data_IF_735070500305
#
_entry.id   IF_735070500305
#
_cell.length_a   1.000
_cell.length_b   1.000
_cell.length_c   1.000
_cell.angle_alpha   90.00
_cell.angle_beta   90.00
_cell.angle_gamma   90.00
#
_symmetry.space_group_name_H-M   'P 1'
#
loop_
_entity.id
_entity.type
_entity.pdbx_description
1 polymer ?
#
# COMPACT_ATOMS: atom_id res chain seq x y z
N UNK A 1 36.61 20.64 -16.51
CA UNK A 1 36.51 19.33 -15.71
C UNK A 1 35.33 19.00 -15.43
N UNK A 2 35.20 17.55 -16.15
CA UNK A 2 33.80 17.05 -15.97
C UNK A 2 33.86 16.68 -14.48
N UNK A 3 32.63 17.25 -13.87
CA UNK A 3 32.02 16.66 -12.81
C UNK A 3 31.80 15.23 -13.03
N UNK A 4 32.13 14.09 -12.91
CA UNK A 4 32.02 13.19 -12.78
C UNK A 4 31.15 12.88 -11.50
N UNK A 5 29.87 12.89 -11.44
CA UNK A 5 28.74 12.26 -10.82
C UNK A 5 28.77 11.38 -10.94
N UNK A 6 29.86 10.30 -10.23
CA UNK A 6 29.17 8.80 -9.33
C UNK A 6 27.88 9.17 -8.83
N UNK A 7 27.08 9.03 -9.34
CA UNK A 7 25.88 9.32 -9.05
C UNK A 7 24.83 7.59 -8.83
N UNK A 8 24.83 7.04 -7.89
CA UNK A 8 24.47 5.74 -7.83
C UNK A 8 22.58 6.10 -8.19
N UNK A 9 22.22 5.57 -9.39
CA UNK A 9 20.83 5.51 -10.26
C UNK A 9 20.19 5.21 -9.14
N UNK A 10 18.94 5.58 -8.42
CA UNK A 10 18.09 4.54 -7.66
C UNK A 10 16.88 4.13 -8.38
N UNK A 11 16.45 3.04 -8.42
CA UNK A 11 15.10 2.80 -8.95
C UNK A 11 14.06 2.46 -7.77
N UNK A 12 13.37 3.72 -8.96
CA UNK A 12 12.09 4.24 -8.25
C UNK A 12 10.68 3.46 -8.83
N UNK A 13 11.24 3.33 -9.71
CA UNK A 13 10.09 1.80 -10.47
C UNK A 13 8.74 1.16 -9.52
N UNK A 14 7.95 1.34 -9.74
CA UNK A 14 6.71 0.67 -9.11
C UNK A 14 5.87 -0.45 -10.04
N UNK A 15 6.08 -1.80 -9.66
CA UNK A 15 5.58 -2.72 -10.53
C UNK A 15 3.71 -2.36 -10.25
N UNK A 16 3.53 -2.95 -11.32
CA UNK A 16 1.77 -2.76 -12.33
C UNK A 16 1.68 -4.04 -12.45
N UNK A 17 0.20 -4.85 -12.36
CA UNK A 17 -0.14 -5.71 -12.34
C UNK A 17 -1.02 -5.91 -13.91
N UNK A 18 -0.14 -4.95 -14.69
CA UNK A 18 -1.02 -4.63 -16.24
C UNK A 18 -1.87 -3.34 -16.37
N UNK A 19 -2.36 -3.34 -17.25
CA UNK A 19 -3.09 -2.06 -18.28
C UNK A 19 -4.65 -1.91 -16.74
N UNK A 20 -4.74 -0.95 -16.56
CA UNK A 20 -5.78 -0.90 -15.81
C UNK A 20 -6.96 -0.51 -16.64
N UNK A 21 -8.11 -0.62 -16.75
CA UNK A 21 -9.01 -0.50 -17.56
C UNK A 21 -10.65 -0.13 -16.76
N UNK A 22 -10.64 -0.35 -15.49
CA UNK A 22 -12.20 -0.55 -15.06
C UNK A 22 -12.31 1.04 -14.34
N UNK A 23 -13.07 1.93 -14.57
CA UNK A 23 -13.40 3.29 -14.08
C UNK A 23 -13.42 2.85 -12.62
N UNK A 24 -12.51 3.93 -11.89
CA UNK A 24 -12.47 3.81 -10.35
C UNK A 24 -14.04 4.19 -9.38
N UNK A 25 -14.54 3.61 -9.02
CA UNK A 25 -15.98 4.34 -8.36
C UNK A 25 -15.92 5.46 -6.94
N UNK A 26 -14.79 5.92 -7.50
CA UNK A 26 -14.47 7.36 -6.73
C UNK A 26 -14.71 8.02 -7.36
N UNK A 27 -15.43 9.17 -7.26
CA UNK A 27 -15.44 10.29 -8.00
C UNK A 27 -14.84 11.63 -7.95
N UNK A 28 -13.69 11.92 -8.78
CA UNK A 28 -12.93 12.93 -8.77
C UNK A 28 -13.16 13.62 -9.79
N UNK A 29 -12.08 14.82 -10.15
CA UNK A 29 -12.43 15.42 -11.06
C UNK A 29 -11.03 15.07 -11.71
N UNK A 30 -11.23 15.02 -12.99
CA UNK A 30 -10.07 15.48 -14.48
C UNK A 30 -9.72 16.62 -14.77
N UNK A 31 -10.03 17.91 -14.28
CA UNK A 31 -10.03 19.43 -14.38
C UNK A 31 -9.27 20.36 -13.35
N UNK A 32 -8.47 20.61 -13.13
CA UNK A 32 -7.23 21.46 -12.46
C UNK A 32 -8.58 22.83 -12.63
N UNK A 33 -8.50 23.16 -11.05
CA UNK A 33 -8.96 24.31 -10.13
C UNK A 33 -10.86 24.02 -10.49
N UNK A 34 -11.48 22.78 -10.19
CA UNK A 34 -12.89 22.88 -10.26
C UNK A 34 -13.75 22.82 -9.21
N UNK A 35 -12.71 22.92 -8.02
CA UNK A 35 -13.03 22.81 -6.71
C UNK A 35 -13.31 21.39 -6.22
N UNK A 36 -12.94 20.87 -6.70
CA UNK A 36 -13.52 18.89 -6.40
C UNK A 36 -11.31 18.47 -6.26
N UNK A 37 -11.38 17.46 -6.03
CA UNK A 37 -10.29 16.42 -5.61
C UNK A 37 -10.23 15.68 -7.14
N UNK A 38 -9.04 16.21 -7.25
CA UNK A 38 -8.48 15.20 -8.68
C UNK A 38 -7.76 14.20 -8.65
N UNK A 39 -7.84 13.32 -10.09
CA UNK A 39 -7.27 12.22 -9.91
C UNK A 39 -5.94 12.28 -10.23
N UNK A 40 -4.65 11.54 -9.87
CA UNK A 40 -3.69 11.22 -9.87
C UNK A 40 -3.20 10.74 -11.30
N UNK A 41 -2.31 11.47 -12.30
CA UNK A 41 -1.71 10.71 -13.47
C UNK A 41 -0.93 9.64 -13.04
N UNK A 42 -0.31 8.85 -13.92
CA UNK A 42 0.54 7.85 -13.59
C UNK A 42 1.79 8.45 -13.90
N UNK A 43 1.73 9.86 -15.03
CA UNK A 43 2.75 10.31 -15.06
C UNK A 43 3.41 11.26 -14.36
N UNK A 44 2.61 11.64 -13.25
CA UNK A 44 2.65 12.60 -12.32
C UNK A 44 3.99 12.06 -11.26
N UNK A 45 5.01 13.12 -11.48
CA UNK A 45 6.53 12.54 -10.67
C UNK A 45 6.70 13.87 -9.65
N UNK A 46 6.99 13.62 -8.68
CA UNK A 46 8.32 14.77 -7.55
C UNK A 46 9.71 14.21 -8.05
N UNK A 47 10.29 15.66 -7.68
CA UNK A 47 12.15 15.02 -7.35
C UNK A 47 12.16 14.41 -5.95
N UNK A 48 13.19 13.59 -6.21
CA UNK A 48 13.67 13.09 -5.25
C UNK A 48 14.00 13.87 -4.03
N UNK A 49 15.42 14.69 -4.72
CA UNK A 49 15.93 15.60 -4.08
C UNK A 49 15.53 16.95 -4.55
N UNK A 50 15.88 17.74 -3.34
CA UNK A 50 15.27 19.32 -4.31
C UNK A 50 16.96 20.11 -4.17
N UNK A 51 17.68 19.76 -4.12
CA UNK A 51 19.18 20.03 -3.60
C UNK A 51 19.27 20.76 -5.26
N UNK A 52 19.32 21.74 -5.42
CA UNK A 52 20.08 22.05 -6.80
C UNK A 52 21.87 22.88 -7.08
N UNK A 53 22.57 22.75 -7.49
CA UNK A 53 23.59 23.14 -7.99
C UNK A 53 23.35 24.30 -9.58
N UNK A 54 24.52 25.97 -8.77
CA UNK A 54 24.83 26.76 -9.98
C UNK A 54 25.62 25.95 -10.64
N UNK A 55 25.29 25.97 -12.03
CA UNK A 55 26.24 25.71 -13.28
C UNK A 55 27.35 26.74 -13.36
N UNK A 56 28.16 26.13 -14.37
CA UNK A 56 29.11 27.65 -14.90
C UNK A 56 28.75 28.16 -15.83
N UNK A 57 27.29 28.49 -16.02
CA UNK A 57 26.68 29.58 -16.85
C UNK A 57 25.67 30.17 -16.22
N UNK A 58 25.97 30.00 -14.42
CA UNK A 58 24.98 30.65 -13.77
C UNK A 58 23.53 30.27 -13.57
N UNK A 59 23.09 28.93 -14.37
CA UNK A 59 21.92 27.96 -13.63
C UNK A 59 22.01 27.27 -12.90
N UNK A 60 20.25 27.16 -12.23
CA UNK A 60 20.08 26.26 -11.34
C UNK A 60 19.86 25.35 -11.92
N UNK A 61 20.59 24.02 -11.62
CA UNK A 61 20.67 22.59 -12.22
C UNK A 61 20.41 21.93 -11.05
N UNK A 62 19.21 20.85 -10.75
CA UNK A 62 18.87 19.86 -10.00
C UNK A 62 20.10 19.15 -9.68
N UNK A 63 20.59 18.61 -8.76
CA UNK A 63 21.91 18.13 -8.18
C UNK A 63 20.96 16.62 -8.39
N UNK A 64 20.05 16.27 -8.15
CA UNK A 64 19.34 14.95 -8.66
C UNK A 64 18.37 15.26 -9.28
N UNK A 65 18.60 13.90 -10.67
CA UNK A 65 17.34 14.01 -11.59
C UNK A 65 16.44 12.61 -11.62
N UNK A 66 16.57 12.12 -10.58
CA UNK A 66 15.75 10.72 -10.12
C UNK A 66 14.00 11.49 -9.50
N UNK A 67 13.85 10.54 -9.90
CA UNK A 67 12.20 11.06 -9.58
C UNK A 67 10.91 9.52 -9.07
N UNK A 68 9.85 10.34 -7.92
CA UNK A 68 9.11 8.94 -7.43
C UNK A 68 8.01 9.89 -7.89
N UNK A 69 6.71 8.57 -7.83
CA UNK A 69 5.74 8.34 -8.80
C UNK A 69 4.76 8.45 -7.17
N UNK A 70 3.97 10.12 -7.77
CA UNK A 70 2.82 10.59 -7.00
C UNK A 70 1.91 9.45 -6.24
N UNK A 71 1.59 8.77 -5.25
CA UNK A 71 0.61 8.24 -4.94
C UNK A 71 -1.00 9.13 -4.56
N UNK A 72 -1.56 8.43 -5.27
CA UNK A 72 -3.41 8.67 -5.35
C UNK A 72 -4.00 8.21 -5.99
N UNK A 73 -5.69 8.36 -5.82
CA UNK A 73 -6.23 7.74 -6.32
C UNK A 73 -6.35 7.91 -8.11
N UNK A 74 -6.43 7.07 -8.79
CA UNK A 74 -6.36 6.63 -10.24
C UNK A 74 -7.92 6.52 -10.61
N UNK A 75 -7.99 7.45 -12.45
CA UNK A 75 -9.27 7.20 -12.55
C UNK A 75 -9.29 6.06 -13.02
N UNK A 76 -8.33 5.07 -13.53
CA UNK A 76 -8.53 3.63 -13.79
C UNK A 76 -8.03 2.70 -12.75
N UNK A 77 -8.79 1.70 -12.22
CA UNK A 77 -8.46 0.60 -11.43
C UNK A 77 -7.85 -0.45 -12.10
N UNK A 78 -6.74 -1.42 -11.88
CA UNK A 78 -6.90 -3.08 -12.28
C UNK A 78 -8.17 -4.19 -12.37
N UNK A 79 -8.30 -4.43 -10.38
CA UNK A 79 -9.09 -4.78 -10.03
C UNK A 79 -10.84 -4.53 -10.04
N UNK A 80 -11.57 -5.18 -10.39
CA UNK A 80 -13.51 -5.27 -9.89
C UNK A 80 -13.85 -4.99 -8.68
N UNK A 81 -14.01 -4.01 -7.92
CA UNK A 81 -14.19 -3.95 -6.51
C UNK A 81 -15.09 -5.05 -5.85
N UNK A 82 -15.99 -5.63 -7.07
CA UNK A 82 -16.89 -6.50 -6.21
C UNK A 82 -16.23 -7.93 -6.37
N UNK A 83 -15.19 -8.42 -7.34
CA UNK A 83 -14.19 -9.52 -6.86
C UNK A 83 -13.08 -9.33 -6.35
N UNK A 84 -13.33 -8.13 -5.42
CA UNK A 84 -11.47 -8.21 -4.51
C UNK A 84 -11.83 -8.68 -3.18
N UNK A 85 -11.25 -9.75 -2.91
CA UNK A 85 -10.87 -10.37 -1.05
C UNK A 85 -9.99 -9.70 -1.04
N UNK A 86 -9.97 -8.68 -0.13
CA UNK A 86 -8.80 -7.85 0.53
C UNK A 86 -8.47 -8.75 1.78
N UNK A 87 -7.33 -8.79 2.17
CA UNK A 87 -6.73 -9.03 3.22
C UNK A 87 -5.71 -8.13 4.20
N UNK A 88 -6.36 -8.10 5.35
CA UNK A 88 -5.15 -7.26 6.21
C UNK A 88 -4.50 -7.81 7.04
N UNK A 89 -3.15 -7.51 6.99
CA UNK A 89 -1.88 -8.01 8.18
C UNK A 89 -1.05 -7.41 8.98
N UNK A 90 -1.39 -7.59 10.16
CA UNK A 90 0.31 -6.38 11.14
C UNK A 90 1.03 -7.66 11.52
N UNK A 91 1.95 -7.41 11.09
CA UNK A 91 3.59 -8.20 11.64
C UNK A 91 4.34 -7.00 12.28
N UNK A 92 5.18 -8.01 13.06
CA UNK A 92 6.35 -7.28 13.65
C UNK A 92 5.75 -6.45 15.01
N UNK A 93 6.69 -5.60 15.51
CA UNK A 93 6.58 -4.74 16.61
C UNK A 93 5.24 -4.05 16.89
N UNK A 94 4.71 -3.83 18.14
CA UNK A 94 3.32 -2.91 18.27
C UNK A 94 3.89 -1.25 18.16
N UNK A 95 3.08 -0.75 17.35
CA UNK A 95 3.40 0.50 16.82
C UNK A 95 1.95 1.39 17.01
N UNK A 96 2.10 2.23 17.90
CA UNK A 96 0.84 3.43 18.26
C UNK A 96 0.44 3.35 16.39
N UNK A 97 -0.83 3.40 16.31
CA UNK A 97 -1.70 4.04 15.24
C UNK A 97 -1.88 2.72 14.18
N UNK A 98 -1.83 1.37 14.43
CA UNK A 98 -2.03 0.20 13.92
C UNK A 98 -3.25 -0.11 13.89
N UNK A 99 -4.41 0.36 14.77
CA UNK A 99 -5.60 0.26 14.30
C UNK A 99 -5.94 1.56 13.62
N UNK A 100 -5.46 2.54 13.84
CA UNK A 100 -6.17 3.59 12.74
C UNK A 100 -5.71 3.42 11.37
N UNK A 101 -4.54 2.70 11.08
CA UNK A 101 -4.60 1.95 9.69
C UNK A 101 -5.38 1.11 9.13
N UNK A 102 -5.64 0.04 10.09
CA UNK A 102 -6.36 -1.07 9.74
C UNK A 102 -7.76 -0.62 9.54
N UNK A 103 -8.61 0.34 10.42
CA UNK A 103 -10.19 1.16 10.56
C UNK A 103 -9.79 2.50 9.02
N UNK A 104 -8.66 3.16 8.99
CA UNK A 104 -8.68 3.83 7.16
C UNK A 104 -8.57 2.80 6.20
N UNK A 105 -8.20 1.84 6.26
CA UNK A 105 -7.73 1.08 4.98
C UNK A 105 -9.83 -0.18 5.08
N UNK A 106 -9.94 -0.19 6.40
CA UNK A 106 -11.27 -0.81 5.92
C UNK A 106 -12.39 0.19 5.39
N UNK A 107 -12.30 0.96 5.69
CA UNK A 107 -13.04 2.20 5.15
C UNK A 107 -13.09 2.67 4.12
N UNK A 108 -12.03 2.90 3.63
CA UNK A 108 -11.94 3.06 2.11
C UNK A 108 -12.13 2.04 1.49
N UNK A 109 -11.63 0.89 1.62
CA UNK A 109 -12.64 -0.19 0.98
C UNK A 109 -13.93 -0.42 0.71
N UNK A 110 -15.08 -0.19 2.02
CA UNK A 110 -15.90 -0.10 1.62
C UNK A 110 -16.91 0.83 1.71
N UNK A 111 -16.23 1.98 1.94
CA UNK A 111 -16.75 2.99 1.12
C UNK A 111 -16.85 4.04 0.06
N UNK A 112 -15.30 3.56 -0.13
CA UNK A 112 -15.02 4.38 -1.37
C UNK A 112 -14.67 3.69 -2.83
N UNK A 113 -14.49 2.22 -2.22
CA UNK A 113 -14.33 1.37 -3.45
C UNK A 113 -15.76 0.39 -3.47
N UNK A 114 -16.48 -0.40 -2.37
CA UNK A 114 -17.59 -0.75 -2.18
C UNK A 114 -16.95 -2.29 -2.02
N UNK A 115 -15.68 -2.35 -2.08
CA UNK A 115 -15.41 -3.99 -1.29
C UNK A 115 -15.78 -4.28 0.06
N UNK A 116 -16.90 -6.02 -0.34
CA UNK A 116 -17.77 -6.21 0.94
C UNK A 116 -16.82 -7.23 1.34
N UNK A 117 -15.85 -8.10 0.76
CA UNK A 117 -15.03 -9.26 1.42
C UNK A 117 -14.05 -8.74 1.75
N UNK A 118 -13.94 -8.45 3.11
CA UNK A 118 -12.15 -7.60 4.15
C UNK A 118 -11.99 -8.53 4.79
N UNK A 119 -10.78 -9.21 5.01
CA UNK A 119 -10.57 -9.76 6.03
C UNK A 119 -9.22 -9.63 6.93
N UNK A 120 -9.62 -10.33 8.25
CA UNK A 120 -8.01 -9.97 9.36
C UNK A 120 -7.20 -10.90 9.45
N UNK A 121 -5.68 -11.09 9.06
CA UNK A 121 -5.45 -12.11 8.85
C UNK A 121 -4.53 -11.78 10.32
N UNK A 122 -4.96 -13.06 11.53
CA UNK A 122 -4.20 -12.84 13.04
C UNK A 122 -2.83 -13.32 13.33
N UNK A 123 -2.31 -12.28 13.95
CA UNK A 123 -0.47 -12.52 14.77
C UNK A 123 0.13 -12.83 13.30
N UNK A 124 0.50 -11.72 12.74
CA UNK A 124 0.54 -11.78 11.24
C UNK A 124 1.18 -12.62 10.51
N UNK A 125 2.13 -13.32 9.75
CA UNK A 125 2.72 -14.05 8.79
C UNK A 125 2.22 -16.02 9.42
N UNK A 126 2.04 -16.07 10.23
CA UNK A 126 1.55 -17.26 11.34
C UNK A 126 -0.07 -17.10 11.19
N UNK A 127 -0.45 -16.41 11.06
CA UNK A 127 -1.77 -16.39 10.99
C UNK A 127 -2.19 -17.04 9.57
N UNK A 128 -1.28 -16.55 8.41
CA UNK A 128 -1.33 -17.53 6.95
C UNK A 128 -1.15 -18.91 6.65
N UNK A 129 -0.32 -19.24 7.44
CA UNK A 129 0.68 -20.19 7.37
C UNK A 129 -0.62 -21.72 7.54
N UNK A 130 -1.03 -22.93 6.95
CA UNK A 130 -1.72 -24.29 6.67
C UNK A 130 -2.15 -24.32 8.03
N UNK A 131 -1.23 -24.12 9.27
CA UNK A 131 -1.98 -25.07 10.73
C UNK A 131 -1.92 -24.12 11.66
N UNK A 132 -2.40 -22.49 10.95
CA UNK A 132 -3.13 -21.65 11.78
C UNK A 132 -3.71 -21.84 12.33
N UNK A 133 -3.82 -22.38 13.96
CA UNK A 133 -5.58 -21.97 14.59
C UNK A 133 -6.32 -20.86 14.31
N UNK A 134 -6.21 -20.16 14.01
CA UNK A 134 -6.37 -18.59 13.97
C UNK A 134 -7.51 -18.13 12.99
N UNK A 135 -8.38 -18.69 12.85
CA UNK A 135 -9.58 -17.88 11.98
C UNK A 135 -9.48 -16.33 11.27
N UNK A 136 -9.79 -16.01 9.80
CA UNK A 136 -9.68 -14.81 9.40
C UNK A 136 -10.55 -14.33 10.36
N UNK A 137 -10.76 -13.11 10.79
CA UNK A 137 -11.29 -12.35 10.96
C UNK A 137 -12.19 -11.53 9.99
N UNK A 138 -13.69 -11.34 9.85
CA UNK A 138 -14.42 -10.65 8.92
C UNK A 138 -13.98 -8.94 9.75
N UNK A 139 -13.56 -8.19 8.90
CA UNK A 139 -13.95 -6.73 8.86
C UNK A 139 -14.76 -6.04 8.37
N UNK A 140 -15.53 -5.09 9.06
CA UNK A 140 -16.33 -4.52 8.08
C UNK A 140 -16.11 -2.95 9.01
N UNK A 141 -16.85 -2.13 8.61
CA UNK A 141 -16.89 -0.60 9.46
C UNK A 141 -17.10 -0.85 10.82
N UNK A 142 -18.27 -1.67 11.09
CA UNK A 142 -18.80 -1.73 12.58
C UNK A 142 -17.86 -2.18 13.46
N UNK A 143 -16.72 -3.19 12.76
CA UNK A 143 -15.97 -4.05 13.70
C UNK A 143 -15.10 -3.18 14.04
N UNK A 144 -14.36 -1.97 13.19
CA UNK A 144 -13.09 -1.32 13.31
C UNK A 144 -13.56 0.44 13.54
N UNK A 145 -15.00 0.20 13.85
CA UNK A 145 -15.48 1.59 14.26
C UNK A 145 -14.63 2.64 15.35
N UNK A 146 -14.35 1.89 16.38
CA UNK A 146 -13.42 2.11 18.02
C UNK A 146 -12.31 1.82 18.22
N UNK A 147 -11.69 1.13 16.88
CA UNK A 147 -10.68 0.34 17.17
C UNK A 147 -9.22 1.30 17.50
N UNK A 148 -9.26 2.70 17.36
CA UNK A 148 -8.84 3.43 17.00
C UNK A 148 -8.25 4.05 18.63
N UNK A 149 -9.19 3.98 19.41
CA UNK A 149 -8.94 4.37 20.89
C UNK A 149 -8.14 2.97 21.75
N UNK A 150 -8.41 1.98 21.19
CA UNK A 150 -7.58 0.72 21.78
C UNK A 150 -5.81 0.73 21.24
N UNK A 151 -4.95 0.81 22.26
CA UNK A 151 -4.16 0.60 21.84
C UNK A 151 -3.28 -1.07 20.86
N UNK A 152 -2.44 -1.31 20.71
CA UNK A 152 -1.95 -2.28 19.63
C UNK A 152 -2.72 -2.57 18.63
N UNK A 153 -3.12 -3.49 17.96
CA UNK A 153 -3.25 -4.14 16.93
C UNK A 153 -4.56 -4.67 17.13
N UNK A 154 -6.03 -4.69 17.00
CA UNK A 154 -6.61 -5.97 16.92
C UNK A 154 -6.65 -7.40 16.33
N UNK A 155 -5.69 -7.17 15.23
CA UNK A 155 -5.45 -8.05 14.58
C UNK A 155 -4.27 -9.22 15.45
N UNK A 156 -3.44 -8.41 16.56
CA UNK A 156 -2.42 -8.88 16.84
C UNK A 156 -0.99 -8.84 15.81
N UNK A 157 -0.26 -9.14 16.50
CA UNK A 157 0.92 -9.23 15.62
C UNK A 157 2.48 -10.19 15.98
N UNK A 158 3.09 -10.41 15.09
CA UNK A 158 4.16 -11.44 15.60
C UNK A 158 5.20 -11.68 14.55
N UNK A 159 6.33 -11.67 14.65
CA UNK A 159 7.41 -11.71 14.36
C UNK A 159 7.68 -13.04 13.64
N UNK A 160 8.23 -13.08 12.49
CA UNK A 160 8.65 -13.92 11.41
C UNK A 160 7.54 -14.82 10.80
N UNK A 161 8.10 -15.99 9.94
CA UNK A 161 7.21 -16.71 9.05
C UNK A 161 6.85 -15.86 7.56
N UNK A 162 7.40 -15.30 7.53
CA UNK A 162 7.33 -14.15 5.91
C UNK A 162 8.76 -14.97 5.13
N UNK A 163 9.42 -15.80 5.71
CA UNK A 163 10.41 -16.36 4.78
C UNK A 163 9.75 -17.83 4.33
N UNK A 164 8.77 -18.23 4.60
CA UNK A 164 7.55 -19.39 3.92
C UNK A 164 6.90 -19.31 2.97
N UNK A 165 7.94 -18.37 2.13
CA UNK A 165 6.78 -17.88 0.71
C UNK A 165 5.61 -18.37 -0.12
N UNK A 166 6.20 -19.83 -0.24
CA UNK A 166 5.69 -20.96 -1.13
C UNK A 166 3.72 -21.49 0.17
N UNK A 167 4.33 -21.68 1.36
CA UNK A 167 3.03 -22.15 2.44
C UNK A 167 1.88 -20.58 2.21
N UNK A 168 2.44 -19.34 2.51
CA UNK A 168 1.97 -18.47 2.34
C UNK A 168 1.18 -18.30 1.19
N UNK A 169 1.65 -17.75 0.01
CA UNK A 169 1.24 -18.32 -1.69
C UNK A 169 -0.21 -18.92 -1.53
N UNK A 170 0.29 -20.44 -1.42
CA UNK A 170 -0.91 -21.66 -1.21
C UNK A 170 -2.27 -21.39 -0.20
N UNK A 171 -1.86 -20.27 0.73
CA UNK A 171 -3.01 -19.84 1.43
C UNK A 171 -3.68 -18.69 1.07
N UNK A 172 -3.04 -17.49 -0.09
CA UNK A 172 -3.83 -16.74 -0.47
C UNK A 172 -4.54 -17.19 -1.62
N UNK A 173 -4.00 -18.58 -2.36
CA UNK A 173 -4.61 -18.89 -3.40
C UNK A 173 -5.77 -19.77 -2.87
N UNK A 174 -5.80 -20.94 -1.53
CA UNK A 174 -6.85 -21.24 -1.04
C UNK A 174 -7.63 -20.28 -0.47
N UNK A 175 -8.05 -19.26 -0.12
CA UNK A 175 -8.56 -18.13 0.69
C UNK A 175 -9.15 -17.07 -0.75
N UNK A 176 -8.77 -17.07 -1.76
CA UNK A 176 -9.00 -16.68 -2.75
C UNK A 176 -8.68 -14.90 -2.24
N UNK A 177 -7.52 -14.55 -1.70
CA UNK A 177 -7.13 -13.27 -1.78
C UNK A 177 -6.26 -12.31 -2.84
N UNK A 178 -7.20 -11.83 -3.83
CA UNK A 178 -6.43 -10.99 -4.68
C UNK A 178 -5.69 -9.74 -3.99
N UNK A 179 -5.76 -8.81 -2.42
CA UNK A 179 -5.08 -8.17 -2.11
C UNK A 179 -4.35 -7.98 -1.14
N UNK A 180 -3.69 -8.10 -0.74
CA UNK A 180 -2.85 -8.02 1.01
C UNK A 180 -2.18 -7.13 1.26
N UNK A 181 -2.70 -6.34 2.06
CA UNK A 181 -2.22 -5.21 2.57
C UNK A 181 -1.53 -5.59 3.82
N UNK A 182 0.24 -5.69 3.68
CA UNK A 182 1.15 -5.90 4.92
C UNK A 182 1.37 -4.72 5.52
N UNK A 183 0.90 -4.48 6.77
CA UNK A 183 1.61 -3.25 7.55
C UNK A 183 2.66 -3.78 8.63
N UNK A 184 3.56 -3.52 8.76
CA UNK A 184 5.00 -3.77 9.40
C UNK A 184 6.33 -3.12 9.14
N UNK A 185 6.90 -3.62 9.92
CA UNK A 185 8.36 -2.76 9.55
C UNK A 185 9.39 -3.40 8.30
N UNK A 186 10.21 -3.27 8.27
CA UNK A 186 11.43 -3.56 6.70
C UNK A 186 11.39 -5.24 6.80
N UNK A 187 11.63 -6.29 8.40
CA UNK A 187 11.22 -7.91 7.59
C UNK A 187 9.92 -8.40 7.42
N UNK A 188 8.61 -7.20 7.74
CA UNK A 188 7.54 -7.86 6.99
C UNK A 188 7.21 -7.38 5.40
N UNK A 189 8.19 -6.27 5.06
CA UNK A 189 7.89 -5.80 3.62
C UNK A 189 8.96 -6.65 2.91
N UNK A 190 10.37 -7.23 3.64
CA UNK A 190 10.88 -8.46 2.57
C UNK A 190 10.38 -9.50 2.92
N UNK A 191 9.12 -9.97 3.29
CA UNK A 191 8.37 -11.17 3.11
C UNK A 191 7.25 -11.07 2.08
N UNK A 192 7.14 -9.73 1.66
CA UNK A 192 5.90 -9.26 1.38
C UNK A 192 6.66 -9.23 -0.77
N UNK A 193 7.10 -8.59 -0.73
CA UNK A 193 8.23 -8.36 -1.52
C UNK A 193 9.16 -9.28 -2.51
#
# INVERSE_FOLDING_TARGET
MEFQTSKRKYDFSIPNLGKAKILSPIKMSTSDDDGLADYVNDSKRVYFGIDALINEKGEEVPEFHDTVEVAGPREKIYFNPAHVHAAIVTCGGICPGLNNVIRAVVRCFWYRYGVRRISGIRFGYRGLLENSPYPLMNLDPDVVDDIQEKGGSILGSSRGGGDKVEEIIDSLERLNINVLITIGGDGTLRGAG
#
